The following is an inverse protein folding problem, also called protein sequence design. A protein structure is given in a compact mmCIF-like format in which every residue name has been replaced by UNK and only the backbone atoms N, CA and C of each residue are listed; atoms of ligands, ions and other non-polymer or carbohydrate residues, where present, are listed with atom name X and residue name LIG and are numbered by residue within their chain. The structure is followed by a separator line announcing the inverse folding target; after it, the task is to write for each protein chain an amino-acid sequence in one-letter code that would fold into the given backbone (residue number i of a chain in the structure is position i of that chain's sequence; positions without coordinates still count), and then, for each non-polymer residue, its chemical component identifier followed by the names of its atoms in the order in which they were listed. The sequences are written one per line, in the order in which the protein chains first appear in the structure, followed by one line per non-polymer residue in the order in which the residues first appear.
data_IF_027361005819
#
_entry.id   IF_027361005819
#
_cell.length_a   1.000
_cell.length_b   1.000
_cell.length_c   1.000
_cell.angle_alpha   90.00
_cell.angle_beta   90.00
_cell.angle_gamma   90.00
#
_symmetry.space_group_name_H-M   'P 1'
#
loop_
_entity.id
_entity.type
_entity.pdbx_description
1 polymer ?
#
# COMPACT_ATOMS: atom_id res chain seq x y z
N UNK A 1 -25.22 -3.74 -12.45
CA UNK A 1 -26.53 -4.08 -11.65
C UNK A 1 -26.12 -4.78 -10.53
N UNK A 2 -26.09 -3.48 -9.97
CA UNK A 2 -25.66 -3.96 -8.03
C UNK A 2 -27.32 -4.25 -7.45
N UNK A 3 -27.58 -5.26 -6.82
CA UNK A 3 -28.47 -5.44 -6.01
C UNK A 3 -28.38 -4.87 -4.72
N UNK A 4 -28.91 -4.02 -4.67
CA UNK A 4 -29.15 -3.11 -3.67
C UNK A 4 -29.79 -4.12 -2.20
N UNK A 5 -29.11 -4.57 -0.95
CA UNK A 5 -30.14 -5.41 -0.59
C UNK A 5 -31.25 -4.78 0.11
N UNK A 6 -32.25 -5.71 0.02
CA UNK A 6 -33.53 -4.81 0.94
C UNK A 6 -34.21 -4.34 2.15
N UNK A 7 -34.43 -3.22 2.70
CA UNK A 7 -33.82 -2.60 3.55
C UNK A 7 -34.79 -3.23 4.78
N UNK A 8 -35.50 -4.16 4.70
CA UNK A 8 -36.13 -4.96 5.53
C UNK A 8 -35.17 -6.26 6.61
N UNK A 9 -34.29 -6.24 7.04
CA UNK A 9 -33.41 -6.81 7.63
C UNK A 9 -32.72 -6.07 8.70
N UNK A 10 -33.02 -4.97 9.26
CA UNK A 10 -31.88 -4.65 10.31
C UNK A 10 -32.47 -5.53 11.52
N UNK A 11 -31.63 -6.58 11.20
CA UNK A 11 -30.91 -6.72 12.63
C UNK A 11 -30.71 -5.72 13.88
N UNK A 12 -31.13 -5.74 15.01
CA UNK A 12 -31.14 -5.00 16.03
C UNK A 12 -29.32 -5.69 16.83
N UNK A 13 -28.75 -5.10 15.74
CA UNK A 13 -27.28 -5.13 16.75
C UNK A 13 -27.19 -5.10 18.04
N UNK A 14 -26.53 -6.36 18.95
CA UNK A 14 -26.51 -5.91 20.43
C UNK A 14 -25.17 -5.93 21.14
N UNK A 15 -24.48 -5.00 21.33
CA UNK A 15 -23.35 -5.40 22.63
C UNK A 15 -23.41 -5.07 23.72
N UNK A 16 -23.31 -6.26 24.50
CA UNK A 16 -23.35 -6.24 25.94
C UNK A 16 -24.46 -5.79 26.44
N UNK A 17 -25.40 -6.62 26.15
CA UNK A 17 -26.94 -5.70 26.14
C UNK A 17 -27.41 -4.33 26.17
N UNK A 18 -26.77 -3.77 25.14
CA UNK A 18 -26.74 -1.95 24.80
C UNK A 18 -27.44 -2.48 23.26
N UNK A 19 -28.21 -1.69 22.81
CA UNK A 19 -28.70 -1.72 21.20
C UNK A 19 -28.11 -1.04 20.51
N UNK A 20 -26.67 -0.96 19.42
CA UNK A 20 -25.91 -0.69 18.91
C UNK A 20 -27.02 0.94 17.98
N UNK A 21 -26.87 1.81 18.07
CA UNK A 21 -27.29 2.93 16.58
C UNK A 21 -26.75 2.51 15.58
N UNK A 22 -27.59 2.40 14.34
CA UNK A 22 -27.37 1.98 13.09
C UNK A 22 -27.44 3.39 12.41
N UNK A 23 -26.00 4.46 12.31
CA UNK A 23 -26.00 5.35 11.39
C UNK A 23 -25.36 5.32 10.16
N UNK A 24 -25.83 5.68 9.11
CA UNK A 24 -25.42 6.08 7.85
C UNK A 24 -24.16 6.55 7.58
N UNK A 25 -23.74 7.33 8.63
CA UNK A 25 -22.29 8.02 8.48
C UNK A 25 -21.84 7.72 10.03
N UNK A 26 -20.34 7.69 10.39
CA UNK A 26 -20.28 7.73 11.79
C UNK A 26 -18.78 8.44 11.16
N UNK A 27 -18.09 9.14 12.46
CA UNK A 27 -16.69 9.65 12.27
C UNK A 27 -16.28 9.31 13.57
N UNK A 28 -14.59 8.46 13.41
CA UNK A 28 -13.68 8.17 14.99
C UNK A 28 -12.61 8.73 13.98
N UNK A 29 -12.06 9.75 14.96
CA UNK A 29 -10.49 10.13 14.74
C UNK A 29 -10.59 10.89 13.33
N UNK A 30 -11.23 11.65 12.96
CA UNK A 30 -11.47 12.46 11.24
C UNK A 30 -11.48 11.60 10.63
N UNK A 31 -11.57 9.99 10.80
CA UNK A 31 -12.05 9.17 9.57
C UNK A 31 -13.72 9.16 9.48
N UNK A 32 -13.88 9.25 8.50
CA UNK A 32 -15.64 9.34 7.69
C UNK A 32 -15.78 7.66 7.32
N UNK A 33 -16.49 7.05 8.06
CA UNK A 33 -17.17 5.45 7.63
C UNK A 33 -18.42 5.88 7.63
N UNK A 34 -18.92 5.24 6.59
CA UNK A 34 -20.15 5.44 5.16
C UNK A 34 -21.12 3.97 5.41
N UNK A 35 -22.21 4.04 5.28
CA UNK A 35 -23.04 2.62 5.00
C UNK A 35 -22.15 1.92 3.64
N UNK A 36 -21.78 2.77 2.45
CA UNK A 36 -21.39 1.99 1.53
C UNK A 36 -19.97 1.91 1.64
N UNK A 37 -19.40 1.75 2.57
CA UNK A 37 -17.81 1.99 2.97
C UNK A 37 -16.84 2.63 1.37
N UNK A 38 -17.47 3.61 0.86
CA UNK A 38 -16.90 4.28 0.52
C UNK A 38 -16.05 5.58 0.70
N UNK A 39 -14.48 5.31 0.05
CA UNK A 39 -13.38 6.24 0.75
C UNK A 39 -13.44 7.39 -0.15
N UNK A 40 -14.34 7.54 -1.14
CA UNK A 40 -13.49 8.30 -1.92
C UNK A 40 -13.67 9.55 -1.06
N UNK A 41 -14.61 9.87 -0.35
CA UNK A 41 -14.37 11.30 0.56
C UNK A 41 -13.08 11.51 1.13
N UNK A 42 -12.94 10.80 1.39
CA UNK A 42 -11.81 10.41 2.82
C UNK A 42 -10.85 10.75 1.30
N UNK A 43 -10.07 10.33 0.68
CA UNK A 43 -8.80 10.61 -0.69
C UNK A 43 -9.09 11.87 -1.06
N UNK A 44 -10.31 12.35 -1.45
CA UNK A 44 -10.58 13.79 -1.53
C UNK A 44 -10.11 14.60 -0.46
N UNK A 45 -10.25 14.32 0.42
CA UNK A 45 -10.05 15.26 1.80
C UNK A 45 -8.32 15.04 1.97
N UNK A 46 -7.92 14.41 2.17
CA UNK A 46 -6.42 13.83 2.25
C UNK A 46 -5.98 14.61 0.85
N UNK A 47 -6.34 14.62 -0.24
CA UNK A 47 -5.67 14.94 -1.51
C UNK A 47 -6.07 16.97 -1.14
N UNK A 48 -7.00 17.38 -0.80
CA UNK A 48 -6.77 18.68 -0.37
C UNK A 48 -5.95 18.73 0.87
N UNK A 49 -5.82 18.06 1.79
CA UNK A 49 -5.34 18.69 2.98
C UNK A 49 -3.27 18.53 2.66
N UNK A 50 -2.86 17.70 1.49
CA UNK A 50 -1.84 17.33 0.83
C UNK A 50 -1.59 18.67 0.06
N UNK A 51 -2.42 19.52 -0.89
CA UNK A 51 -1.77 20.50 -1.36
C UNK A 51 -1.87 22.02 -0.56
N UNK A 52 -3.40 21.59 0.28
CA UNK A 52 -2.62 22.59 1.47
C UNK A 52 -1.18 22.83 2.37
N UNK A 53 -0.81 21.61 2.84
CA UNK A 53 0.41 21.81 3.20
C UNK A 53 1.48 21.73 2.32
N UNK A 54 1.64 21.33 0.91
CA UNK A 54 2.74 21.44 0.15
C UNK A 54 2.44 23.11 -0.52
N UNK A 55 1.72 23.92 -0.29
CA UNK A 55 1.36 25.27 -0.59
C UNK A 55 2.03 25.67 0.57
N UNK A 56 2.04 25.67 2.10
CA UNK A 56 2.34 25.84 2.61
C UNK A 56 4.11 26.02 2.70
N UNK A 57 4.65 24.72 2.27
CA UNK A 57 5.96 24.41 2.26
C UNK A 57 7.08 25.69 1.49
N UNK A 58 6.01 25.26 0.33
CA UNK A 58 6.02 25.88 -0.50
C UNK A 58 6.41 27.83 -0.68
N UNK A 59 5.58 28.19 0.20
CA UNK A 59 5.28 29.60 0.73
C UNK A 59 6.92 29.66 2.07
N UNK A 60 6.64 28.99 2.10
CA UNK A 60 8.34 28.59 3.32
C UNK A 60 9.27 28.92 2.90
N UNK A 61 9.86 28.58 1.58
CA UNK A 61 10.49 28.10 0.65
C UNK A 61 11.00 29.21 0.21
N UNK A 62 10.06 30.30 -0.31
CA UNK A 62 10.29 31.38 -1.17
C UNK A 62 10.73 32.24 -0.01
N UNK A 63 9.84 32.24 1.10
CA UNK A 63 9.97 33.64 1.94
C UNK A 63 11.34 33.44 3.06
N UNK A 64 11.74 32.13 2.88
CA UNK A 64 13.11 32.14 3.53
C UNK A 64 14.40 31.90 2.98
N UNK A 65 14.31 32.27 1.39
CA UNK A 65 15.58 32.76 0.88
C UNK A 65 15.67 31.52 -0.12
N UNK A 66 15.24 30.63 -0.32
CA UNK A 66 15.39 29.21 -1.09
C UNK A 66 16.18 28.37 -0.33
N UNK A 67 15.36 27.37 0.23
CA UNK A 67 16.41 25.92 0.50
C UNK A 67 17.12 25.08 -0.30
N UNK A 68 17.78 23.85 0.05
CA UNK A 68 18.06 23.09 -0.46
C UNK A 68 16.89 22.07 -0.98
N UNK A 69 16.71 21.46 -2.03
CA UNK A 69 15.10 20.11 -2.66
C UNK A 69 15.20 19.41 -1.52
N UNK A 70 16.47 18.96 -0.86
CA UNK A 70 16.52 17.55 -0.04
C UNK A 70 15.82 18.00 1.33
N UNK A 71 15.79 19.71 2.22
CA UNK A 71 15.71 19.76 3.15
C UNK A 71 13.68 19.72 3.05
N UNK A 72 13.82 21.08 2.06
CA UNK A 72 12.01 20.84 1.43
C UNK A 72 11.69 19.60 1.55
N UNK A 73 12.14 18.65 0.79
CA UNK A 73 11.56 16.66 0.50
C UNK A 73 11.71 16.55 2.06
N UNK A 74 12.37 16.96 2.54
CA UNK A 74 12.08 16.24 4.44
C UNK A 74 11.24 17.06 4.96
N UNK A 75 11.32 17.88 4.85
CA UNK A 75 9.72 18.63 5.03
C UNK A 75 8.62 17.70 4.76
N UNK A 76 8.58 17.82 3.85
CA UNK A 76 7.49 17.23 3.21
C UNK A 76 6.98 15.94 3.72
N UNK A 77 7.94 15.10 3.61
CA UNK A 77 7.60 13.64 4.06
C UNK A 77 7.37 13.91 5.74
N UNK A 78 7.66 14.80 6.29
CA UNK A 78 7.37 14.54 8.05
C UNK A 78 6.22 15.50 7.77
N UNK A 79 5.80 16.28 7.18
CA UNK A 79 4.45 16.95 7.48
C UNK A 79 3.18 16.71 6.46
N UNK A 80 3.73 16.47 5.07
CA UNK A 80 2.62 16.77 4.33
C UNK A 80 2.45 14.90 4.05
N UNK A 81 3.07 14.38 4.23
CA UNK A 81 3.01 12.87 3.86
C UNK A 81 2.06 12.24 4.84
N UNK A 82 2.98 12.93 5.97
CA UNK A 82 1.75 12.42 7.60
C UNK A 82 0.63 12.43 7.66
N UNK A 83 0.05 13.55 7.53
CA UNK A 83 -0.83 14.38 7.14
C UNK A 83 -1.70 13.86 6.31
N UNK A 84 -1.29 13.54 5.13
CA UNK A 84 -1.90 13.32 4.38
C UNK A 84 -2.48 11.57 4.28
N UNK A 85 -1.19 11.02 4.95
CA UNK A 85 -1.64 9.58 4.74
C UNK A 85 -2.66 9.12 6.16
N UNK A 86 -3.02 10.19 7.03
CA UNK A 86 -3.96 9.49 7.80
C UNK A 86 -5.18 8.23 7.97
N UNK A 87 -4.94 7.19 8.23
CA UNK A 87 -5.73 6.11 8.65
C UNK A 87 -5.50 5.43 7.20
N UNK A 88 -4.71 5.70 5.93
CA UNK A 88 -4.50 4.80 4.66
C UNK A 88 -4.14 3.28 4.83
N UNK A 89 -3.64 2.91 5.88
CA UNK A 89 -3.86 1.55 6.43
C UNK A 89 -5.27 1.00 6.21
N UNK A 90 -6.49 1.72 6.31
CA UNK A 90 -8.33 1.24 5.58
C UNK A 90 -8.44 1.98 4.31
N UNK A 91 -7.69 3.19 3.78
CA UNK A 91 -8.45 3.56 2.62
C UNK A 91 -7.35 2.97 1.14
N UNK A 92 -5.85 3.09 0.93
CA UNK A 92 -5.12 3.38 0.14
C UNK A 92 -5.06 1.91 -1.33
N UNK A 93 -6.42 1.26 -0.51
CA UNK A 93 -7.31 0.03 -1.46
C UNK A 93 -6.91 1.05 -2.97
N UNK A 94 -7.79 2.01 -2.34
CA UNK A 94 -9.01 2.72 -3.46
C UNK A 94 -7.75 3.70 -4.51
N UNK A 95 -8.74 4.44 -5.13
CA UNK A 95 -8.06 4.91 -6.60
C UNK A 95 -7.33 6.36 -6.15
N UNK A 96 -5.96 6.38 -5.59
CA UNK A 96 -5.27 7.39 -5.06
C UNK A 96 -4.31 8.41 -5.98
N UNK A 97 -5.52 8.68 -7.21
CA UNK A 97 -4.71 9.56 -8.24
C UNK A 97 -4.76 10.59 -8.11
N UNK A 98 -5.67 11.33 -7.28
CA UNK A 98 -5.92 12.55 -7.12
C UNK A 98 -4.64 12.64 -6.21
N UNK A 99 -4.63 12.03 -5.20
CA UNK A 99 -2.81 12.30 -4.14
C UNK A 99 -1.92 11.89 -5.12
N UNK A 100 -1.85 11.69 -5.78
CA UNK A 100 -0.48 11.70 -7.08
C UNK A 100 -0.10 12.67 -7.85
N UNK A 101 -1.44 13.27 -8.05
CA UNK A 101 -1.47 14.32 -8.83
C UNK A 101 -1.14 15.49 -8.07
N UNK A 102 -1.68 15.75 -6.82
CA UNK A 102 -1.37 16.83 -6.24
C UNK A 102 0.16 16.51 -5.51
N UNK A 103 1.18 15.49 -5.63
CA UNK A 103 2.31 15.38 -5.20
C UNK A 103 2.83 15.78 -6.51
N UNK A 104 2.96 15.31 -7.92
CA UNK A 104 3.25 15.61 -8.92
C UNK A 104 3.43 17.42 -9.09
N UNK A 105 2.29 17.86 -8.74
CA UNK A 105 2.71 19.01 -8.90
C UNK A 105 3.21 19.93 -8.34
N UNK A 106 2.83 19.56 -6.55
CA UNK A 106 4.35 19.88 -5.66
C UNK A 106 5.91 20.05 -6.46
N UNK A 107 6.32 18.50 -6.70
CA UNK A 107 7.36 18.40 -7.15
C UNK A 107 8.01 19.23 -7.95
N UNK A 108 7.18 19.21 -9.02
CA UNK A 108 7.34 20.13 -10.49
C UNK A 108 7.27 21.56 -10.31
N UNK A 109 6.57 22.19 -9.14
CA UNK A 109 7.06 23.39 -8.88
C UNK A 109 8.08 23.56 -8.38
N UNK A 110 8.22 22.50 -7.25
CA UNK A 110 9.54 22.51 -6.39
C UNK A 110 10.48 22.70 -7.33
N UNK A 111 10.86 21.93 -8.58
CA UNK A 111 12.12 21.68 -9.16
C UNK A 111 11.84 22.87 -10.86
N UNK A 112 10.86 23.76 -10.44
CA UNK A 112 10.67 24.64 -11.45
C UNK A 112 10.22 24.14 -12.79
N UNK A 113 9.80 22.64 -13.10
CA UNK A 113 9.16 21.86 -14.40
C UNK A 113 8.23 22.20 -15.30
N UNK A 114 8.27 22.55 -15.92
CA UNK A 114 6.97 22.63 -16.61
C UNK A 114 5.71 21.68 -16.48
N UNK A 115 4.45 21.80 -17.55
CA UNK A 115 3.78 21.03 -17.16
C UNK A 115 3.64 19.57 -17.94
N UNK A 116 4.65 18.90 -18.93
CA UNK A 116 5.11 17.61 -19.29
C UNK A 116 5.68 16.82 -18.74
N UNK A 117 6.18 17.35 -17.54
CA UNK A 117 7.40 16.48 -16.85
C UNK A 117 6.40 15.11 -16.41
N UNK A 118 6.81 13.70 -16.29
CA UNK A 118 6.30 12.87 -16.21
C UNK A 118 6.66 12.66 -14.78
N UNK A 119 5.78 12.48 -14.08
CA UNK A 119 6.06 11.90 -12.47
C UNK A 119 6.79 10.95 -12.46
N UNK A 120 6.73 9.98 -12.96
CA UNK A 120 7.88 9.02 -12.81
C UNK A 120 9.58 9.33 -12.84
N UNK A 121 9.48 10.29 -13.96
CA UNK A 121 10.88 10.90 -14.32
C UNK A 121 11.29 11.78 -12.59
N UNK A 122 10.61 12.66 -11.98
CA UNK A 122 10.74 13.07 -11.17
C UNK A 122 11.08 12.18 -9.42
N UNK A 123 10.34 11.02 -9.76
CA UNK A 123 10.48 10.33 -8.51
C UNK A 123 12.07 9.57 -9.14
N UNK A 124 12.31 9.12 -10.42
CA UNK A 124 14.22 8.64 -10.46
C UNK A 124 14.79 9.51 -10.40
N UNK A 125 14.84 10.66 -10.87
CA UNK A 125 15.82 12.05 -10.11
C UNK A 125 15.73 12.34 -9.05
N UNK A 126 14.66 12.20 -8.38
CA UNK A 126 14.83 12.64 -6.59
C UNK A 126 15.03 11.43 -5.81
N UNK A 127 14.85 9.82 -6.39
CA UNK A 127 15.06 9.04 -5.41
C UNK A 127 14.03 9.25 -4.58
N UNK A 128 12.67 9.40 -4.81
CA UNK A 128 11.75 9.32 -4.46
C UNK A 128 10.84 8.63 -4.57
N UNK A 129 9.85 7.39 -3.07
CA UNK A 129 8.82 6.82 -3.32
C UNK A 129 8.28 7.71 -3.59
N UNK A 130 7.26 6.99 -4.22
CA UNK A 130 5.21 7.97 -4.35
C UNK A 130 4.61 7.62 -3.39
N UNK A 131 4.04 8.33 -3.61
CA UNK A 131 2.57 8.14 -2.18
C UNK A 131 1.62 7.04 -2.53
N UNK A 132 1.41 6.23 -3.97
CA UNK A 132 1.31 5.20 -4.26
C UNK A 132 1.99 3.93 -4.10
N UNK A 133 3.51 4.16 -3.52
CA UNK A 133 4.22 2.84 -3.00
C UNK A 133 4.02 3.05 -1.51
N UNK A 134 3.10 3.72 -0.91
CA UNK A 134 2.68 3.50 0.71
C UNK A 134 1.90 2.21 0.58
N UNK A 135 1.17 1.66 -0.28
CA UNK A 135 0.09 0.63 -0.51
C UNK A 135 0.69 -0.92 -0.20
N UNK A 136 1.79 -0.59 0.84
CA UNK A 136 2.12 -1.34 2.08
C UNK A 136 1.28 -1.76 3.13
N UNK A 137 0.75 -0.07 3.55
CA UNK A 137 0.17 0.01 4.82
C UNK A 137 -1.10 -0.89 4.87
N UNK A 138 -1.70 -0.66 4.02
CA UNK A 138 -2.86 -2.08 4.43
C UNK A 138 -2.74 -3.50 5.10
N UNK A 139 -1.47 -3.75 3.47
CA UNK A 139 -0.72 -5.37 4.41
C UNK A 139 0.44 -5.54 5.66
N UNK A 140 1.18 -4.36 5.81
CA UNK A 140 1.46 -4.02 6.93
C UNK A 140 0.55 -4.07 8.26
N UNK A 141 -0.58 -3.13 8.11
CA UNK A 141 -2.00 -2.94 8.80
C UNK A 141 -2.74 -4.94 9.36
N UNK A 142 -2.90 -5.37 8.12
CA UNK A 142 -3.08 -6.82 8.76
C UNK A 142 -2.67 -7.48 9.14
N UNK A 143 -0.95 -7.67 9.13
CA UNK A 143 0.24 -8.45 9.08
C UNK A 143 -0.06 -7.46 11.10
N UNK A 144 -0.32 -6.83 11.46
CA UNK A 144 -0.46 -6.15 12.97
C UNK A 144 -1.62 -6.69 13.80
N UNK A 145 -2.66 -6.93 12.64
CA UNK A 145 -3.83 -7.41 13.42
C UNK A 145 -3.72 -8.71 13.70
N UNK A 146 -3.30 -9.42 13.27
CA UNK A 146 -3.00 -11.00 12.86
C UNK A 146 -2.57 -11.61 14.22
N UNK A 147 -1.09 -10.31 14.28
CA UNK A 147 -0.06 -10.37 15.30
C UNK A 147 -0.51 -10.32 16.59
N UNK A 148 -1.53 -9.41 16.95
CA UNK A 148 -2.25 -8.54 18.11
C UNK A 148 -3.03 -9.69 18.75
N UNK A 149 -2.98 -10.73 19.82
CA UNK A 149 -3.50 -11.17 20.15
C UNK A 149 -4.96 -10.63 21.28
N UNK A 150 -4.74 -9.66 21.53
CA UNK A 150 -6.01 -8.73 21.74
C UNK A 150 -6.64 -8.04 21.20
N UNK A 151 -6.89 -8.47 19.78
CA UNK A 151 -7.53 -7.96 18.69
C UNK A 151 -8.24 -9.05 18.01
N UNK A 152 -9.00 -9.95 18.86
CA UNK A 152 -9.64 -11.05 18.84
C UNK A 152 -11.08 -10.37 18.26
N UNK A 153 -11.29 -8.94 18.65
CA UNK A 153 -12.92 -9.04 17.72
C UNK A 153 -12.10 -8.01 16.52
N UNK A 154 -11.21 -7.45 16.08
CA UNK A 154 -11.09 -7.76 14.97
C UNK A 154 -10.55 -8.95 14.07
N UNK A 155 -10.23 -9.64 14.98
CA UNK A 155 -9.65 -10.82 13.72
C UNK A 155 -11.16 -11.29 13.27
N UNK A 156 -12.32 -11.49 14.07
CA UNK A 156 -13.80 -12.20 13.82
C UNK A 156 -14.17 -11.43 13.27
N UNK A 157 -14.01 -9.75 13.10
CA UNK A 157 -14.88 -9.02 11.83
C UNK A 157 -14.01 -8.98 10.76
N UNK A 158 -12.72 -9.20 10.90
CA UNK A 158 -11.79 -10.08 9.81
C UNK A 158 -12.14 -10.94 8.66
N UNK A 159 -12.46 -12.32 9.83
CA UNK A 159 -12.84 -13.75 8.82
C UNK A 159 -14.38 -13.22 8.00
N UNK A 160 -14.97 -12.11 8.99
CA UNK A 160 -16.52 -11.89 8.57
C UNK A 160 -16.55 -11.03 7.14
N UNK A 161 -15.66 -10.12 7.33
CA UNK A 161 -15.25 -9.25 5.94
C UNK A 161 -14.91 -10.21 5.09
N UNK A 162 -14.17 -11.19 5.47
CA UNK A 162 -13.24 -11.97 4.05
C UNK A 162 -13.92 -12.76 3.28
N UNK A 163 -15.34 -13.49 4.64
CA UNK A 163 -16.37 -14.38 3.95
C UNK A 163 -17.23 -13.93 3.09
N UNK A 164 -17.62 -12.20 3.17
CA UNK A 164 -18.10 -11.47 2.02
C UNK A 164 -17.45 -10.97 0.62
N UNK A 165 -16.12 -11.75 0.98
CA UNK A 165 -15.34 -11.02 -0.35
C UNK A 165 -15.52 -12.34 -1.61
N UNK A 166 -16.48 -13.85 -1.17
CA UNK A 166 -16.98 -14.57 -2.17
C UNK A 166 -17.63 -13.95 -3.23
N UNK A 167 -18.38 -12.94 -2.93
CA UNK A 167 -19.60 -12.27 -3.86
C UNK A 167 -18.88 -11.33 -4.82
N UNK A 168 -16.99 -10.77 -5.13
CA UNK A 168 -16.85 -10.37 -5.88
C UNK A 168 -16.63 -8.79 -5.75
N UNK A 169 -16.66 -8.60 -4.45
CA UNK A 169 -16.24 -6.88 -4.21
C UNK A 169 -15.04 -6.55 -3.80
N UNK A 170 -14.84 -5.42 -4.28
CA UNK A 170 -12.91 -4.90 -4.21
C UNK A 170 -13.46 -4.72 -2.89
N UNK A 171 -13.24 -5.76 -1.86
CA UNK A 171 -12.85 -4.75 0.23
C UNK A 171 -11.68 -5.07 0.10
N UNK A 172 -11.15 -4.07 1.42
CA UNK A 172 -9.96 -4.56 2.07
C UNK A 172 -8.94 -5.91 2.19
N UNK A 173 -9.88 -6.77 2.41
CA UNK A 173 -9.57 -8.07 2.35
C UNK A 173 -9.17 -8.64 1.20
N UNK A 174 -9.58 -8.93 0.55
CA UNK A 174 -9.52 -9.01 -1.38
C UNK A 174 -8.16 -8.21 -1.31
N UNK A 175 -7.75 -7.08 -1.42
CA UNK A 175 -6.90 -6.36 -1.82
C UNK A 175 -5.56 -6.54 -0.99
N UNK A 176 -5.26 -7.19 0.48
CA UNK A 176 -4.60 -7.47 0.87
C UNK A 176 -3.99 -9.06 0.21
N UNK A 177 -5.10 -9.94 0.22
CA UNK A 177 -4.99 -11.12 -0.08
C UNK A 177 -4.35 -10.60 -2.10
N UNK A 178 -5.08 -10.36 -2.59
CA UNK A 178 -4.39 -10.21 -3.95
C UNK A 178 -2.77 -9.52 -3.82
N UNK A 179 -2.35 -8.78 -2.91
CA UNK A 179 -1.55 -7.98 -2.49
C UNK A 179 -0.24 -9.12 -2.34
N UNK A 180 -0.64 -9.91 -1.30
CA UNK A 180 0.04 -11.35 -1.16
C UNK A 180 -0.10 -12.38 -1.46
N UNK A 181 -0.54 -12.13 -2.36
CA UNK A 181 -0.43 -13.45 -3.97
C UNK A 181 0.49 -12.94 -4.94
N UNK A 182 0.56 -11.69 -5.05
CA UNK A 182 1.35 -10.72 -5.83
C UNK A 182 2.96 -10.54 -5.49
N UNK A 183 2.89 -11.02 -4.18
CA UNK A 183 4.41 -10.91 -3.06
C UNK A 183 4.49 -12.47 -3.54
N UNK A 184 3.99 -13.80 -3.97
CA UNK A 184 3.97 -14.66 -3.36
C UNK A 184 3.93 -15.38 -2.01
N UNK A 185 2.98 -14.68 -1.69
CA UNK A 185 3.12 -15.33 0.04
C UNK A 185 1.72 -15.47 0.31
N UNK A 186 1.33 -16.19 -0.60
CA UNK A 186 -0.59 -16.69 0.01
C UNK A 186 -0.63 -17.65 0.58
N UNK A 187 0.24 -18.18 0.95
CA UNK A 187 0.70 -19.33 2.44
C UNK A 187 0.01 -18.42 3.89
N UNK A 188 1.25 -16.62 3.80
CA UNK A 188 0.56 -16.18 5.08
C UNK A 188 -0.54 -15.79 5.55
N UNK A 189 -1.90 -15.66 3.96
CA UNK A 189 -3.03 -15.32 3.96
C UNK A 189 -4.07 -17.19 4.88
N UNK A 190 -3.55 -17.80 4.20
CA UNK A 190 -3.98 -19.29 4.98
C UNK A 190 -3.97 -19.69 5.88
N UNK A 191 -2.94 -19.37 6.28
CA UNK A 191 -2.04 -19.94 7.91
C UNK A 191 -1.73 -18.65 8.80
N UNK A 192 -2.40 -18.00 9.14
CA UNK A 192 -2.35 -16.63 9.67
C UNK A 192 -1.59 -16.56 10.70
N UNK A 193 -1.29 -17.95 11.63
CA UNK A 193 -0.87 -18.27 12.39
C UNK A 193 1.24 -17.91 12.08
N UNK A 194 1.59 -17.77 11.00
CA UNK A 194 2.60 -18.02 10.61
C UNK A 194 3.12 -16.75 10.22
N UNK A 195 2.73 -15.59 10.78
CA UNK A 195 3.09 -14.31 10.29
C UNK A 195 3.73 -13.67 12.01
N UNK A 196 4.97 -13.58 11.54
CA UNK A 196 5.69 -13.46 12.64
C UNK A 196 6.46 -12.08 12.29
N UNK A 197 7.32 -11.32 13.05
CA UNK A 197 8.03 -10.05 13.08
C UNK A 197 8.79 -9.94 11.39
N UNK A 198 9.21 -10.62 11.67
CA UNK A 198 10.70 -11.00 10.66
C UNK A 198 9.48 -11.54 8.97
N UNK A 199 8.89 -12.31 9.20
CA UNK A 199 7.57 -11.91 7.79
C UNK A 199 7.27 -10.64 7.70
N UNK A 200 6.31 -9.70 8.61
CA UNK A 200 6.43 -8.18 8.37
C UNK A 200 7.59 -7.70 7.96
N UNK A 201 8.64 -7.54 8.34
CA UNK A 201 10.29 -7.21 7.47
C UNK A 201 10.16 -7.59 6.31
N UNK A 202 10.39 -9.10 6.22
CA UNK A 202 9.85 -9.51 4.61
C UNK A 202 8.97 -8.88 3.00
N UNK A 203 7.57 -8.86 4.40
CA UNK A 203 6.66 -7.97 3.60
C UNK A 203 7.02 -6.66 2.99
N UNK A 204 7.54 -6.20 4.13
CA UNK A 204 7.35 -4.57 3.79
C UNK A 204 8.98 -4.60 2.34
N UNK A 205 9.76 -4.87 2.74
CA UNK A 205 11.21 -5.48 1.72
C UNK A 205 10.83 -6.03 -0.06
N UNK A 206 10.07 -6.50 0.25
CA UNK A 206 9.58 -7.22 -0.67
C UNK A 206 8.45 -6.53 -1.92
N UNK A 207 7.88 -5.84 -1.26
CA UNK A 207 6.52 -4.85 -1.20
C UNK A 207 7.30 -3.61 -2.34
N UNK A 208 8.65 -2.97 -1.47
CA UNK A 208 9.64 -2.06 -1.45
C UNK A 208 10.17 -2.24 -2.88
N UNK A 209 10.84 -3.85 -3.07
CA UNK A 209 11.66 -4.09 -4.14
C UNK A 209 10.76 -4.30 -5.17
N UNK A 210 8.97 -4.60 -5.38
CA UNK A 210 8.61 -4.45 -6.37
C UNK A 210 8.06 -3.34 -7.04
N UNK A 211 7.61 -2.17 -6.29
CA UNK A 211 7.32 -1.29 -6.02
C UNK A 211 8.93 -0.14 -7.01
N UNK A 212 9.77 -0.15 -6.53
CA UNK A 212 11.16 0.22 -7.44
C UNK A 212 10.72 -0.44 -8.78
N UNK A 213 10.61 -1.84 -9.05
CA UNK A 213 10.70 -2.47 -10.32
C UNK A 213 9.75 -1.75 -11.45
N UNK A 214 8.26 -1.50 -10.37
CA UNK A 214 7.40 -0.90 -11.27
C UNK A 214 7.49 0.56 -12.00
N UNK A 215 8.42 1.01 -10.73
CA UNK A 215 9.27 2.45 -11.12
C UNK A 215 10.46 2.60 -12.53
N UNK A 216 11.18 1.50 -12.52
CA UNK A 216 12.13 1.25 -13.55
C UNK A 216 11.77 0.55 -14.44
N UNK A 217 10.65 -0.20 -14.74
CA UNK A 217 10.59 -1.54 -15.89
C UNK A 217 11.40 -2.95 -15.55
N UNK A 218 12.55 -2.63 -15.16
CA UNK A 218 13.23 -3.85 -15.47
C UNK A 218 13.73 -4.66 -13.95
N UNK A 219 13.50 -6.23 -14.16
CA UNK A 219 14.10 -7.09 -12.93
C UNK A 219 15.76 -6.96 -12.45
N UNK A 220 16.37 -5.99 -11.56
CA UNK A 220 17.72 -5.93 -11.32
C UNK A 220 18.47 -6.99 -11.62
N UNK A 221 19.64 -7.94 -11.74
CA UNK A 221 19.33 -9.12 -11.82
C UNK A 221 20.44 -9.73 -9.84
N UNK A 222 20.64 -8.31 -9.50
CA UNK A 222 21.12 -8.36 -7.79
C UNK A 222 20.24 -8.11 -6.90
N UNK A 223 18.72 -7.89 -7.05
CA UNK A 223 17.29 -7.90 -6.42
C UNK A 223 17.47 -9.20 -5.70
N UNK A 224 16.91 -9.05 -4.50
CA UNK A 224 16.72 -9.65 -3.42
C UNK A 224 15.28 -10.69 -3.87
N UNK A 225 14.53 -10.00 -5.25
CA UNK A 225 13.16 -10.73 -5.65
C UNK A 225 13.76 -11.77 -6.42
N UNK A 226 14.93 -11.49 -7.27
CA UNK A 226 15.72 -12.01 -8.47
C UNK A 226 16.18 -13.36 -7.64
N UNK A 227 17.01 -13.21 -6.35
CA UNK A 227 17.25 -14.10 -5.44
C UNK A 227 15.99 -15.29 -4.93
N UNK A 228 15.35 -14.69 -4.48
CA UNK A 228 14.30 -15.38 -4.24
C UNK A 228 13.04 -16.29 -5.32
N UNK A 229 13.15 -15.80 -6.55
CA UNK A 229 12.42 -16.37 -7.84
C UNK A 229 13.39 -17.25 -8.40
N UNK A 230 14.46 -17.45 -8.19
CA UNK A 230 15.47 -18.40 -8.45
C UNK A 230 15.40 -20.02 -7.21
N UNK A 231 15.31 -19.70 -6.31
CA UNK A 231 15.30 -20.35 -5.10
C UNK A 231 13.64 -20.74 -4.97
N UNK A 232 12.73 -20.46 -5.17
CA UNK A 232 11.33 -20.85 -5.10
C UNK A 232 10.69 -21.63 -5.92
N UNK A 233 10.98 -21.09 -7.15
CA UNK A 233 10.48 -21.67 -8.59
C UNK A 233 11.69 -22.03 -9.72
N UNK A 234 12.07 -23.14 -9.15
CA UNK A 234 13.13 -23.88 -10.50
C UNK A 234 12.36 -24.60 -11.62
N UNK A 235 13.17 -24.47 -12.73
CA UNK A 235 13.53 -25.81 -13.47
C UNK A 235 14.86 -25.34 -14.25
N UNK A 236 15.96 -26.09 -14.20
CA UNK A 236 16.40 -27.18 -13.02
C UNK A 236 17.88 -26.71 -12.52
N UNK A 237 18.27 -27.01 -11.47
CA UNK A 237 19.73 -26.70 -11.05
C UNK A 237 21.04 -27.60 -12.26
N UNK A 238 20.63 -28.14 -12.72
CA UNK A 238 21.73 -28.91 -14.01
C UNK A 238 21.22 -27.63 -15.32
N UNK A 239 20.55 -27.16 -15.63
CA UNK A 239 20.12 -26.68 -17.10
C UNK A 239 21.30 -24.85 -16.54
N UNK A 240 21.51 -24.80 -15.38
CA UNK A 240 22.67 -23.67 -14.59
C UNK A 240 23.54 -24.31 -14.96
N UNK A 241 24.22 -25.20 -14.30
CA UNK A 241 25.48 -25.91 -14.10
C UNK A 241 25.98 -26.09 -15.50
N UNK A 242 25.54 -26.72 -16.83
CA UNK A 242 25.75 -26.75 -17.66
C UNK A 242 25.81 -25.93 -18.86
N UNK A 243 25.57 -24.53 -18.42
CA UNK A 243 25.58 -23.43 -18.80
C UNK A 243 26.74 -22.37 -18.15
N UNK A 244 27.36 -22.90 -16.81
CA UNK A 244 28.15 -22.43 -16.50
C UNK A 244 30.03 -22.93 -16.79
N UNK A 245 29.70 -24.26 -16.71
CA UNK A 245 30.66 -25.23 -16.89
C UNK A 245 30.87 -25.94 -18.19
N UNK A 246 30.90 -25.29 -19.43
CA UNK A 246 30.71 -26.50 -20.50
C UNK A 246 32.49 -27.67 -20.79
N UNK A 247 32.82 -26.93 -20.27
CA UNK A 247 34.30 -27.65 -20.17
C UNK A 247 33.93 -29.32 -18.78
N UNK A 248 33.11 -29.24 -18.30
CA UNK A 248 33.16 -30.37 -17.57
C UNK A 248 31.98 -31.69 -18.17
N UNK A 249 31.56 -31.03 -19.57
CA UNK A 249 31.33 -31.92 -20.44
C UNK A 249 32.08 -33.28 -20.98
N UNK A 250 33.51 -32.69 -21.16
CA UNK A 250 34.41 -33.54 -21.45
C UNK A 250 34.88 -34.69 -20.23
N UNK A 251 34.51 -34.70 -19.29
CA UNK A 251 34.91 -35.80 -18.22
C UNK A 251 34.02 -36.91 -18.17
N UNK A 252 33.96 -37.55 -19.44
CA UNK A 252 33.11 -38.56 -19.53
C UNK A 252 33.49 -39.44 -21.04
N UNK A 253 34.92 -39.93 -20.50
CA UNK A 253 35.20 -41.37 -21.18
C UNK A 253 35.31 -42.59 -20.34
#
# INVERSE_FOLDING_TARGET
MTLRPSPSLRRKLMTNHAPIEVTKLFYYLWVRFSENLSWDCLVRKAAITLKQATGAILRFQYKAGGHSVTIILEIYARKAVAVALYGAELWEFTNVRVLQVAENNFLRILLGLGLGAPLKALYAELNLTMISELAARPILYWARVVRNPRAAVCLETLEEVISYDGYGGCSWGAYVKKTLENLWLKELWVDMGRVTKDTVGMIKDQYWELSKMRVHQELRPDSIMHYYFNKVYDPSPQAYLDMLYPELKQIHI
#
